data_IF_457567117170
#
_entry.id   IF_457567117170
#
_cell.length_a   1.000
_cell.length_b   1.000
_cell.length_c   1.000
_cell.angle_alpha   90.00
_cell.angle_beta   90.00
_cell.angle_gamma   90.00
#
_symmetry.space_group_name_H-M   'P 1'
#
loop_
_entity.id
_entity.type
_entity.pdbx_description
1 polymer ?
#
# COMPACT_ATOMS: atom_id res chain seq x y z
N UNK A 1 -15.03 6.38 -8.62
CA UNK A 1 -13.57 5.74 -8.74
C UNK A 1 -13.14 5.03 -7.77
N UNK A 2 -12.65 3.85 -7.90
CA UNK A 2 -11.98 3.00 -7.43
C UNK A 2 -10.83 3.59 -6.29
N UNK A 3 -10.76 3.19 -4.74
CA UNK A 3 -9.82 4.17 -4.35
C UNK A 3 -8.57 3.33 -4.75
N UNK A 4 -7.41 4.09 -4.97
CA UNK A 4 -6.12 3.76 -5.04
C UNK A 4 -5.43 2.74 -3.76
N UNK A 5 -4.49 2.27 -3.82
CA UNK A 5 -3.75 0.84 -2.91
C UNK A 5 -3.39 2.16 -2.24
N UNK A 6 -2.75 2.79 -2.47
CA UNK A 6 -2.33 4.27 -1.29
C UNK A 6 -3.40 4.55 -0.07
N UNK A 7 -4.33 5.00 -1.11
CA UNK A 7 -5.20 5.69 -0.54
C UNK A 7 -6.16 4.81 0.65
N UNK A 8 -6.32 3.97 0.08
CA UNK A 8 -6.53 2.96 1.41
C UNK A 8 -5.83 2.28 2.66
N UNK A 9 -3.99 2.04 1.94
CA UNK A 9 -3.16 2.22 3.63
C UNK A 9 -3.40 3.45 3.89
N UNK A 10 -3.39 4.56 3.73
CA UNK A 10 -3.77 6.13 4.37
C UNK A 10 -4.71 5.93 5.35
N UNK A 11 -5.98 5.72 4.35
CA UNK A 11 -7.10 5.69 5.38
C UNK A 11 -7.22 4.38 7.01
N UNK A 12 -6.26 3.43 6.67
CA UNK A 12 -5.91 2.54 7.49
C UNK A 12 -5.04 3.38 8.33
N UNK A 13 -4.01 3.76 7.92
CA UNK A 13 -4.14 4.65 9.24
C UNK A 13 -4.04 5.04 9.87
N UNK A 14 -5.03 6.10 9.23
CA UNK A 14 -5.65 7.41 9.81
C UNK A 14 -6.71 6.52 11.29
N UNK A 15 -6.93 5.06 11.21
CA UNK A 15 -7.84 4.41 12.37
C UNK A 15 -6.58 4.34 13.15
N UNK A 16 -5.53 4.09 13.21
CA UNK A 16 -4.80 3.91 14.41
C UNK A 16 -4.42 4.93 15.27
N UNK A 17 -4.38 5.60 15.72
CA UNK A 17 -4.65 6.86 16.72
C UNK A 17 -6.02 6.12 17.48
N UNK A 18 -7.00 5.84 17.61
CA UNK A 18 -8.36 5.96 18.19
C UNK A 18 -8.20 4.76 18.70
N UNK A 19 -7.12 3.60 18.37
CA UNK A 19 -7.19 2.52 19.37
C UNK A 19 -5.62 2.70 20.05
N UNK A 20 -4.48 3.41 19.58
CA UNK A 20 -3.21 3.86 19.72
C UNK A 20 -2.93 4.59 21.37
N UNK A 21 -4.17 5.67 20.89
CA UNK A 21 -3.70 6.48 22.13
C UNK A 21 -4.19 5.59 23.57
N UNK A 22 -5.47 5.75 23.66
CA UNK A 22 -5.89 5.60 24.87
C UNK A 22 -4.66 4.14 25.78
N UNK A 23 -4.32 3.49 24.46
CA UNK A 23 -3.57 2.19 24.70
C UNK A 23 -1.97 2.45 25.19
N UNK A 24 -1.05 3.76 24.37
CA UNK A 24 -0.08 4.28 24.90
C UNK A 24 0.06 4.97 26.20
N UNK A 25 -1.40 6.02 26.31
CA UNK A 25 -1.28 7.12 27.49
C UNK A 25 -0.90 5.96 28.86
N UNK A 26 -1.96 5.33 28.76
CA UNK A 26 -2.15 4.22 29.74
C UNK A 26 -0.62 3.31 29.83
N UNK A 27 -0.09 3.30 29.25
CA UNK A 27 0.86 2.51 29.17
C UNK A 27 1.92 2.96 30.33
N UNK A 28 2.54 3.96 29.62
CA UNK A 28 3.37 5.03 29.84
C UNK A 28 2.91 5.58 31.41
N UNK A 29 1.37 6.38 31.47
CA UNK A 29 1.06 6.27 32.89
C UNK A 29 1.79 5.51 34.20
N UNK A 30 1.64 4.21 33.92
CA UNK A 30 1.52 2.70 34.46
C UNK A 30 3.43 3.07 34.66
N UNK A 31 3.98 2.68 33.73
CA UNK A 31 5.44 2.44 33.81
C UNK A 31 6.20 3.57 34.03
N UNK A 32 5.99 4.81 33.42
CA UNK A 32 7.39 6.06 33.50
C UNK A 32 6.32 6.77 35.22
N UNK A 33 7.61 7.18 35.87
CA UNK A 33 7.66 7.37 36.99
C UNK A 33 7.71 9.51 37.09
N UNK A 34 6.69 9.82 37.90
CA UNK A 34 6.32 11.54 37.36
C UNK A 34 4.92 11.41 35.90
N UNK A 35 5.72 12.99 35.30
CA UNK A 35 5.13 12.83 34.24
C UNK A 35 5.32 12.71 32.88
N UNK A 36 4.76 11.66 32.50
CA UNK A 36 4.89 10.58 31.47
C UNK A 36 5.25 11.71 30.44
N UNK A 37 4.59 12.86 30.06
CA UNK A 37 4.32 14.08 29.18
C UNK A 37 5.66 14.15 29.08
N UNK A 38 6.40 14.90 29.95
CA UNK A 38 7.80 15.55 29.92
C UNK A 38 9.24 14.91 29.22
N UNK A 39 8.96 13.19 30.04
CA UNK A 39 9.88 11.70 29.35
C UNK A 39 9.76 12.01 27.91
N UNK A 40 8.55 11.83 27.11
CA UNK A 40 7.78 11.75 25.98
C UNK A 40 8.90 12.80 25.23
N UNK A 41 8.60 14.08 25.64
CA UNK A 41 8.82 15.35 24.76
C UNK A 41 10.53 15.37 24.58
N UNK A 42 10.93 14.90 25.65
CA UNK A 42 12.26 14.61 26.08
C UNK A 42 13.32 13.58 25.36
N UNK A 43 13.06 12.46 25.32
CA UNK A 43 13.03 11.51 24.24
C UNK A 43 12.61 11.37 22.95
N UNK A 44 11.58 11.60 22.21
CA UNK A 44 10.62 11.64 21.16
C UNK A 44 11.16 12.73 20.21
N UNK A 45 11.65 12.63 19.48
CA UNK A 45 12.62 13.98 18.49
C UNK A 45 11.74 14.24 17.98
N UNK A 46 11.31 15.91 18.03
CA UNK A 46 10.13 16.03 16.86
C UNK A 46 8.70 16.40 17.67
N UNK A 47 8.54 15.86 18.68
CA UNK A 47 7.28 15.81 19.54
C UNK A 47 7.09 17.16 20.39
N UNK A 48 6.26 17.78 20.17
CA UNK A 48 5.94 19.19 20.46
C UNK A 48 4.67 19.18 21.60
N UNK A 49 4.46 19.67 22.66
CA UNK A 49 3.22 19.96 23.70
C UNK A 49 2.52 21.22 22.91
N UNK A 50 1.10 20.94 22.74
CA UNK A 50 0.54 21.80 22.48
C UNK A 50 0.59 22.68 23.61
N UNK A 51 -0.34 24.29 23.34
CA UNK A 51 0.11 25.46 23.96
C UNK A 51 -1.07 24.79 25.39
N UNK A 52 -1.71 24.01 25.79
CA UNK A 52 -1.84 23.35 27.00
C UNK A 52 -1.05 22.34 27.91
N UNK A 53 -0.43 22.22 27.34
CA UNK A 53 0.77 21.07 27.58
C UNK A 53 0.53 19.59 27.11
N UNK A 54 -0.62 19.23 26.61
CA UNK A 54 -0.28 17.77 26.41
C UNK A 54 0.08 17.48 24.79
N UNK A 55 0.09 16.36 24.51
CA UNK A 55 1.03 15.45 23.77
C UNK A 55 -0.25 15.87 22.21
N UNK A 56 0.21 16.59 21.13
CA UNK A 56 -0.40 16.12 20.32
C UNK A 56 -0.21 14.84 19.37
N UNK A 57 -0.78 13.73 19.58
CA UNK A 57 -0.90 12.47 19.05
C UNK A 57 -1.02 12.84 17.76
N UNK A 58 0.35 12.01 16.39
CA UNK A 58 -0.38 11.37 14.83
C UNK A 58 0.08 10.23 15.04
N UNK A 59 0.12 9.92 13.78
CA UNK A 59 0.39 8.12 13.71
C UNK A 59 1.78 8.51 13.83
N UNK A 60 2.70 8.98 13.18
CA UNK A 60 3.90 9.06 13.36
C UNK A 60 4.88 9.02 14.69
N UNK A 61 4.19 9.86 15.69
CA UNK A 61 4.57 9.80 17.02
C UNK A 61 4.11 9.25 17.77
N UNK A 62 2.99 8.69 17.39
CA UNK A 62 2.54 7.21 18.41
C UNK A 62 3.06 6.13 18.47
N UNK A 63 4.02 5.70 16.77
CA UNK A 63 4.85 4.61 16.70
C UNK A 63 6.18 4.46 17.11
N UNK A 64 6.71 5.76 16.98
CA UNK A 64 7.95 6.25 17.08
C UNK A 64 8.34 6.62 18.97
N UNK A 65 7.02 6.93 19.50
CA UNK A 65 6.89 6.46 21.30
C UNK A 65 7.02 5.26 21.21
N UNK A 66 6.32 4.57 20.83
CA UNK A 66 6.14 2.93 21.17
C UNK A 66 7.66 2.19 21.12
N UNK A 67 8.39 2.75 19.88
CA UNK A 67 9.43 2.39 19.33
C UNK A 67 10.32 2.56 20.99
N UNK A 68 10.56 4.21 21.05
CA UNK A 68 12.08 4.76 21.74
C UNK A 68 11.03 4.50 23.16
N UNK A 69 10.32 3.95 24.19
CA UNK A 69 10.00 3.61 25.48
C UNK A 69 9.56 1.79 25.47
N UNK A 70 9.85 1.14 24.10
CA UNK A 70 9.69 -0.35 24.20
C UNK A 70 10.18 -0.71 25.74
N UNK A 71 11.32 -1.37 25.63
CA UNK A 71 11.79 -1.72 26.87
C UNK A 71 11.31 -1.40 28.11
N UNK A 72 10.87 0.24 28.34
CA UNK A 72 10.39 0.70 29.85
C UNK A 72 8.81 0.05 30.03
N UNK A 73 8.30 0.72 28.36
CA UNK A 73 6.19 0.49 28.86
C UNK A 73 5.68 -0.38 28.53
N UNK A 74 6.39 -1.30 27.03
CA UNK A 74 5.60 -2.09 25.78
C UNK A 74 6.20 -3.53 26.25
N UNK A 75 7.39 -3.68 26.35
CA UNK A 75 7.57 -5.19 26.16
C UNK A 75 7.25 -5.92 27.09
N UNK A 76 6.85 -5.75 28.62
CA UNK A 76 5.88 -6.24 29.77
C UNK A 76 4.45 -7.02 28.83
N UNK A 77 4.21 -6.23 27.90
CA UNK A 77 2.93 -6.97 27.25
C UNK A 77 2.56 -6.90 26.19
N UNK A 78 3.52 -6.46 25.11
CA UNK A 78 3.92 -6.96 24.14
C UNK A 78 5.21 -7.88 23.24
N UNK A 79 5.03 -8.41 22.64
CA UNK A 79 6.43 -9.67 22.08
C UNK A 79 7.45 -8.77 21.06
N UNK A 80 8.43 -9.19 20.72
CA UNK A 80 9.52 -8.72 19.68
C UNK A 80 8.79 -8.88 18.01
N UNK A 81 7.93 -9.60 18.28
CA UNK A 81 7.01 -9.44 16.93
C UNK A 81 6.23 -8.63 16.66
N UNK A 82 5.69 -7.51 17.76
CA UNK A 82 4.92 -6.36 17.80
C UNK A 82 5.79 -5.23 17.58
N UNK A 83 6.83 -5.45 18.02
CA UNK A 83 8.15 -4.63 17.89
C UNK A 83 8.41 -4.56 16.71
N UNK A 84 8.49 -5.66 15.89
CA UNK A 84 8.83 -5.21 14.34
C UNK A 84 7.73 -4.69 13.25
N UNK A 85 6.93 -5.40 14.01
CA UNK A 85 5.32 -4.60 13.28
C UNK A 85 5.57 -2.87 13.48
N UNK A 86 5.78 -2.29 14.39
CA UNK A 86 5.69 -0.71 14.93
C UNK A 86 6.78 -0.22 13.86
N UNK A 87 7.91 -0.89 13.95
CA UNK A 87 8.81 -0.66 12.98
C UNK A 87 8.75 -0.57 11.58
N UNK A 88 8.16 -1.30 10.99
CA UNK A 88 7.77 -2.02 9.49
C UNK A 88 6.92 -0.92 9.35
N UNK A 89 5.21 -0.28 10.34
CA UNK A 89 4.19 0.54 10.09
C UNK A 89 5.07 1.87 9.86
N UNK A 90 6.38 2.10 11.02
CA UNK A 90 7.01 3.89 10.80
C UNK A 90 7.43 4.12 9.46
N UNK A 91 8.06 2.73 8.74
CA UNK A 91 8.04 3.04 7.18
C UNK A 91 7.32 3.27 6.02
N UNK A 92 5.94 2.57 6.37
CA UNK A 92 4.75 2.67 5.58
C UNK A 92 4.26 3.59 5.83
N UNK A 93 4.27 4.71 7.27
CA UNK A 93 3.90 5.86 7.30
C UNK A 93 4.72 6.98 6.46
N UNK A 94 6.40 6.58 6.34
CA UNK A 94 7.47 7.17 6.34
C UNK A 94 6.95 7.65 4.46
N UNK A 95 6.38 6.34 3.65
CA UNK A 95 6.35 6.27 2.68
C UNK A 95 5.20 7.40 2.10
N UNK A 96 3.86 6.72 2.92
CA UNK A 96 2.54 7.38 2.48
C UNK A 96 3.25 9.09 2.70
N UNK A 97 4.09 9.79 3.40
CA UNK A 97 4.33 10.73 3.50
C UNK A 97 5.24 11.38 2.47
N UNK A 98 5.99 10.76 2.13
CA UNK A 98 6.81 10.84 0.21
C UNK A 98 5.87 10.47 -0.74
N UNK A 99 4.32 10.18 -0.63
CA UNK A 99 3.41 10.02 -1.59
C UNK A 99 4.40 8.59 -2.39
N UNK A 100 4.97 8.15 -1.80
CA UNK A 100 5.44 7.07 -2.99
C UNK A 100 4.38 6.40 -3.55
N UNK A 101 4.46 5.35 -4.37
CA UNK A 101 3.25 4.59 -5.14
C UNK A 101 3.30 3.49 -4.03
N UNK A 102 1.61 2.33 -4.05
CA UNK A 102 2.27 0.98 -3.33
C UNK A 102 1.88 0.55 -4.24
N UNK A 103 2.16 -0.83 -4.25
CA UNK A 103 1.60 -2.12 -5.07
C UNK A 103 0.35 -2.86 -4.23
N UNK A 104 -0.83 -3.62 -4.90
CA UNK A 104 -1.65 -4.45 -4.16
C UNK A 104 -0.46 -4.89 -3.21
N UNK A 105 0.26 -5.36 -3.12
CA UNK A 105 1.40 -6.59 -2.22
C UNK A 105 1.49 -6.02 -0.94
N UNK A 106 1.95 -4.50 -1.74
CA UNK A 106 2.80 -3.27 -0.07
C UNK A 106 1.23 -3.04 0.49
N UNK A 107 0.36 -2.23 0.00
CA UNK A 107 -1.11 -2.20 0.67
C UNK A 107 -1.35 -3.66 1.55
N UNK A 108 -1.53 -4.69 1.05
CA UNK A 108 -2.14 -5.58 1.68
C UNK A 108 -1.39 -6.04 2.77
N UNK A 109 0.08 -5.80 2.54
CA UNK A 109 1.21 -6.48 3.97
C UNK A 109 1.19 -5.15 5.03
N UNK A 110 1.05 -4.08 4.81
CA UNK A 110 0.51 -2.69 5.11
C UNK A 110 -0.78 -2.75 6.54
N UNK A 111 -1.71 -3.54 5.96
CA UNK A 111 -3.15 -2.90 6.42
C UNK A 111 -2.95 -4.66 7.18
N UNK A 112 -2.91 -5.97 7.00
CA UNK A 112 -2.29 -6.90 7.56
C UNK A 112 -1.11 -6.47 8.91
N UNK A 113 -0.37 -5.76 8.67
CA UNK A 113 0.69 -5.39 9.83
C UNK A 113 -0.01 -4.14 10.77
N UNK A 114 -1.07 -3.28 10.50
CA UNK A 114 -1.89 -2.23 11.13
C UNK A 114 -2.87 -3.40 11.97
N UNK A 115 -3.38 -4.44 11.04
CA UNK A 115 -4.59 -5.25 11.96
C UNK A 115 -3.95 -6.13 13.21
N UNK A 116 -2.52 -6.85 12.98
CA UNK A 116 -2.27 -7.75 13.81
C UNK A 116 -1.99 -6.56 14.76
N UNK A 117 -1.47 -5.35 14.98
CA UNK A 117 -1.10 -4.90 15.85
C UNK A 117 -1.98 -4.42 16.68
N UNK A 118 -3.44 -3.48 15.94
CA UNK A 118 -4.51 -3.72 16.86
C UNK A 118 -5.28 -4.72 17.81
N UNK A 119 -4.62 -6.16 16.97
CA UNK A 119 -5.11 -7.02 17.50
C UNK A 119 -4.20 -7.59 18.95
N UNK A 120 -3.09 -7.67 18.91
CA UNK A 120 -2.06 -7.15 19.94
C UNK A 120 -2.59 -6.54 21.35
N UNK A 121 -3.25 -5.18 20.88
CA UNK A 121 -3.46 -4.20 21.63
C UNK A 121 -5.20 -4.42 21.99
N UNK A 122 -5.85 -6.06 21.83
CA UNK A 122 -7.07 -6.14 22.05
C UNK A 122 -8.00 -4.53 21.17
N UNK A 123 -7.38 -4.36 20.50
CA UNK A 123 -8.28 -3.31 19.55
C UNK A 123 -9.43 -3.96 18.63
N UNK A 124 -9.97 -5.03 19.08
CA UNK A 124 -11.21 -5.79 17.58
C UNK A 124 -11.73 -5.25 16.76
N UNK A 125 -12.30 -4.02 16.80
CA UNK A 125 -12.98 -3.20 16.19
C UNK A 125 -12.37 -2.83 15.25
N UNK A 126 -11.29 -1.86 15.51
CA UNK A 126 -10.28 -1.72 14.39
C UNK A 126 -10.02 -2.58 13.45
N UNK A 127 -9.33 -3.55 14.25
CA UNK A 127 -8.74 -4.83 13.52
C UNK A 127 -9.78 -5.21 12.50
N UNK A 128 -10.73 -5.50 13.14
CA UNK A 128 -11.88 -5.83 12.18
C UNK A 128 -12.15 -4.76 10.92
N UNK A 129 -12.48 -3.38 11.13
CA UNK A 129 -11.97 -2.42 10.16
C UNK A 129 -10.95 -2.79 9.19
N UNK A 130 -9.80 -2.72 9.61
CA UNK A 130 -8.85 -2.91 8.72
C UNK A 130 -8.80 -4.65 7.89
N UNK A 131 -9.18 -5.58 8.02
CA UNK A 131 -9.44 -6.54 7.74
C UNK A 131 -10.13 -6.52 6.36
N UNK A 132 -11.62 -5.59 6.60
CA UNK A 132 -11.97 -5.54 5.25
C UNK A 132 -11.08 -4.81 4.75
N UNK A 133 -10.92 -3.46 4.80
CA UNK A 133 -10.16 -2.95 3.91
C UNK A 133 -9.11 -3.63 3.16
N UNK A 134 -8.15 -4.64 4.17
CA UNK A 134 -7.22 -5.88 3.17
C UNK A 134 -7.84 -6.70 2.71
N UNK A 135 -9.19 -7.38 2.67
CA UNK A 135 -9.98 -7.99 1.71
C UNK A 135 -10.41 -7.20 0.67
N UNK A 136 -10.80 -6.12 0.32
CA UNK A 136 -11.32 -5.38 -0.61
C UNK A 136 -9.82 -4.82 -1.21
N UNK A 137 -8.80 -4.77 -0.78
CA UNK A 137 -7.20 -4.95 -1.90
C UNK A 137 -7.05 -5.90 -2.42
N UNK A 138 -7.17 -6.90 -1.79
CA UNK A 138 -6.94 -8.24 -2.18
C UNK A 138 -8.25 -8.56 -4.06
N UNK A 139 -9.05 -8.75 -3.23
CA UNK A 139 -10.37 -8.78 -3.92
C UNK A 139 -10.16 -7.94 -5.44
N UNK A 140 -9.84 -6.68 -5.56
CA UNK A 140 -9.13 -6.21 -6.29
C UNK A 140 -8.14 -6.24 -7.14
N UNK A 141 -7.07 -6.45 -6.77
CA UNK A 141 -5.59 -7.29 -6.80
C UNK A 141 -6.19 -8.31 -8.03
N UNK A 142 -7.26 -9.57 -7.16
CA UNK A 142 -7.42 -10.71 -8.16
C UNK A 142 -8.33 -9.92 -9.37
N UNK A 143 -9.12 -9.35 -9.35
CA UNK A 143 -9.93 -9.47 -10.55
C UNK A 143 -9.22 -8.19 -11.79
N UNK A 144 -8.15 -7.62 -10.67
CA UNK A 144 -7.17 -7.34 -12.24
C UNK A 144 -6.30 -8.17 -12.61
N UNK A 145 -5.71 -9.20 -11.66
CA UNK A 145 -4.95 -10.11 -12.52
C UNK A 145 -6.02 -10.79 -13.35
N UNK A 146 -7.11 -11.50 -13.36
CA UNK A 146 -8.43 -11.98 -13.87
C UNK A 146 -8.32 -11.33 -15.57
N UNK A 147 -7.97 -10.04 -15.38
CA UNK A 147 -8.62 -8.91 -16.57
C UNK A 147 -7.32 -9.30 -17.32
N UNK A 148 -6.45 -8.76 -16.59
CA UNK A 148 -4.99 -8.60 -17.46
C UNK A 148 -4.99 -10.23 -18.15
N UNK A 149 -5.58 -11.56 -17.55
CA UNK A 149 -5.06 -12.90 -18.02
C UNK A 149 -6.13 -12.87 -19.46
N UNK A 150 -7.30 -12.46 -19.12
CA UNK A 150 -8.41 -12.37 -20.27
C UNK A 150 -7.58 -11.67 -21.47
N UNK A 151 -7.48 -10.51 -21.52
CA UNK A 151 -6.69 -10.13 -22.38
C UNK A 151 -5.62 -10.39 -22.89
N UNK A 152 -4.61 -10.95 -22.21
CA UNK A 152 -3.75 -12.01 -23.00
C UNK A 152 -4.24 -13.11 -23.35
N UNK A 153 -5.18 -13.66 -23.49
CA UNK A 153 -5.64 -14.78 -24.15
C UNK A 153 -6.09 -13.79 -24.95
N UNK A 154 -6.76 -13.09 -25.09
CA UNK A 154 -7.83 -12.39 -26.32
C UNK A 154 -6.62 -11.76 -27.60
N UNK A 155 -6.07 -11.51 -27.12
CA UNK A 155 -4.29 -10.74 -27.73
C UNK A 155 -3.34 -11.78 -27.48
N UNK A 156 -3.20 -12.71 -28.08
CA UNK A 156 -2.05 -13.91 -28.23
C UNK A 156 -1.18 -12.71 -29.21
N UNK A 157 -0.29 -12.59 -28.39
CA UNK A 157 0.88 -11.78 -29.43
C UNK A 157 0.94 -12.35 -30.65
N UNK A 158 0.61 -11.71 -31.98
CA UNK A 158 0.57 -11.95 -33.51
C UNK A 158 2.26 -12.07 -33.98
N UNK A 159 2.98 -13.20 -33.47
CA UNK A 159 4.05 -13.47 -34.26
C UNK A 159 4.09 -12.87 -35.08
N UNK A 160 4.29 -11.53 -35.61
CA UNK A 160 5.02 -11.56 -36.73
C UNK A 160 6.32 -11.30 -36.77
N UNK A 161 7.26 -11.97 -36.58
CA UNK A 161 8.10 -12.72 -36.56
C UNK A 161 8.96 -13.26 -37.93
N UNK A 162 8.69 -12.02 -39.33
CA UNK A 162 9.30 -12.38 -40.73
C UNK A 162 10.24 -13.25 -40.33
N UNK A 163 10.74 -14.43 -40.49
CA UNK A 163 11.53 -15.13 -40.56
C UNK A 163 12.81 -14.52 -41.24
N UNK A 164 13.64 -14.37 -40.39
CA UNK A 164 15.05 -13.81 -40.30
C UNK A 164 15.47 -13.76 -42.23
N UNK A 165 15.34 -13.00 -42.99
CA UNK A 165 15.93 -13.74 -44.56
C UNK A 165 14.61 -13.65 -45.10
N UNK A 166 13.22 -13.32 -45.40
CA UNK A 166 12.21 -13.16 -46.17
C UNK A 166 12.16 -11.66 -45.83
N UNK A 167 12.53 -11.70 -47.72
CA UNK A 167 12.11 -10.40 -48.22
C UNK A 167 10.88 -9.84 -48.16
N UNK A 168 10.33 -8.13 -47.87
CA UNK A 168 9.63 -7.68 -47.59
C UNK A 168 8.56 -8.48 -49.06
N UNK A 169 7.34 -8.66 -48.93
CA UNK A 169 6.54 -8.92 -50.03
C UNK A 169 6.39 -7.90 -51.32
N UNK A 170 6.63 -7.00 -51.34
CA UNK A 170 6.35 -6.14 -52.04
C UNK A 170 7.67 -6.08 -52.89
N UNK A 171 8.89 -6.27 -52.43
CA UNK A 171 10.20 -6.93 -53.07
C UNK A 171 9.88 -8.10 -53.85
N UNK A 172 9.00 -8.92 -53.78
CA UNK A 172 9.08 -10.14 -54.51
C UNK A 172 7.72 -10.21 -55.58
N UNK A 173 7.17 -9.40 -55.52
CA UNK A 173 5.65 -9.38 -56.30
C UNK A 173 5.48 -7.90 -56.45
N UNK A 174 5.29 -7.57 -57.80
CA UNK A 174 4.56 -6.23 -58.48
C UNK A 174 3.24 -6.32 -57.40
N UNK A 175 2.79 -5.37 -56.91
CA UNK A 175 1.81 -5.11 -56.55
C UNK A 175 0.57 -4.76 -57.68
N UNK A 176 -0.91 -4.94 -57.23
CA UNK A 176 -1.72 -4.67 -58.06
C UNK A 176 -2.40 -3.49 -58.49
N UNK A 177 -1.99 -2.52 -59.69
CA UNK A 177 -2.43 -0.99 -59.59
C UNK A 177 -2.97 -0.16 -58.59
N UNK A 178 -4.19 -0.98 -58.03
CA UNK A 178 -4.97 -0.24 -57.05
C UNK A 178 -4.30 -0.13 -55.74
N UNK A 179 -3.28 -1.12 -54.81
CA UNK A 179 -2.36 -1.26 -54.31
C UNK A 179 -1.46 -0.17 -54.45
N UNK A 180 -0.86 -0.15 -55.29
CA UNK A 180 0.82 0.36 -56.04
C UNK A 180 0.19 2.22 -55.90
N UNK A 181 -1.26 2.27 -56.41
CA UNK A 181 -1.29 3.84 -56.78
C UNK A 181 -2.10 3.88 -55.73
N UNK A 182 -2.53 3.52 -54.40
CA UNK A 182 -3.43 3.93 -53.25
C UNK A 182 -4.88 4.00 -52.94
N UNK A 183 -5.49 3.82 -54.67
CA UNK A 183 -6.84 3.35 -55.02
C UNK A 183 -7.65 2.22 -54.76
N UNK A 184 -7.15 1.22 -53.40
CA UNK A 184 -7.85 0.36 -53.07
C UNK A 184 -8.73 0.50 -51.66
N UNK A 185 -10.43 0.41 -52.13
CA UNK A 185 -10.94 0.23 -51.23
C UNK A 185 -10.58 -0.86 -50.01
N UNK A 186 -10.21 -0.32 -48.63
CA UNK A 186 -10.21 -0.89 -47.49
C UNK A 186 -11.26 -2.38 -47.06
N UNK A 187 -12.48 -1.76 -47.53
CA UNK A 187 -13.53 -3.02 -47.38
C UNK A 187 -13.56 -4.31 -47.99
N UNK A 188 -12.86 -4.47 -49.36
CA UNK A 188 -12.37 -5.55 -49.80
C UNK A 188 -10.97 -5.97 -49.44
N UNK A 189 -10.48 -5.68 -48.78
CA UNK A 189 -8.71 -6.32 -48.17
C UNK A 189 -8.65 -6.08 -46.64
N UNK A 190 -10.04 -5.86 -46.00
CA UNK A 190 -10.07 -6.87 -44.47
C UNK A 190 -10.44 -7.71 -44.81
N UNK A 191 -9.28 -8.60 -44.32
CA UNK A 191 -9.96 -9.58 -43.60
C UNK A 191 -10.02 -9.49 -42.19
N UNK A 192 -11.72 -9.44 -41.89
CA UNK A 192 -12.31 -9.45 -41.20
C UNK A 192 -11.68 -10.29 -39.60
N UNK A 193 -11.08 -9.72 -39.03
CA UNK A 193 -9.53 -9.53 -37.76
C UNK A 193 -10.43 -8.94 -36.29
#
# INVERSE_FOLDING_TARGET
MAKSARQTVFEGMELLPEALIPFVEKRLEATVQGHWQVEVVNRVHGLRPNSKGEIAWDQANLLKTMMVFWKDSFAGVLGPIERSIVSELLEVRNRLSHNEPFSYDDAERALDSMRRLMEAISAGEVAAKLGRMRDTILRTKYRELARSEERRVQNPSIQTGAMAGLLPWREVVEPHPDVATGNFQQAEFAADL
#
